data_IF_295404883871
#
_entry.id   IF_295404883871
#
_cell.length_a   1.000
_cell.length_b   1.000
_cell.length_c   1.000
_cell.angle_alpha   90.00
_cell.angle_beta   90.00
_cell.angle_gamma   90.00
#
_symmetry.space_group_name_H-M   'P 1'
#
loop_
_entity.id
_entity.type
_entity.pdbx_description
1 polymer ?
#
# COMPACT_ATOMS: atom_id res chain seq x y z
N UNK A 1 22.33 -6.57 61.51
CA UNK A 1 21.53 -5.80 61.97
C UNK A 1 20.08 -5.91 62.21
N UNK A 2 18.82 -7.15 62.41
CA UNK A 2 18.21 -7.44 63.86
C UNK A 2 17.34 -6.40 63.52
N UNK A 3 15.82 -7.03 63.57
CA UNK A 3 14.62 -6.22 63.72
C UNK A 3 13.38 -7.06 62.98
N UNK A 4 13.22 -8.60 63.54
CA UNK A 4 11.81 -9.07 63.42
C UNK A 4 10.63 -8.23 63.95
N UNK A 5 9.51 -8.52 63.14
CA UNK A 5 8.21 -9.10 63.87
C UNK A 5 7.62 -10.07 63.03
N UNK A 6 6.97 -11.05 64.09
CA UNK A 6 5.94 -12.22 63.57
C UNK A 6 4.42 -11.71 63.66
N UNK A 7 3.60 -12.61 63.30
CA UNK A 7 3.17 -13.61 63.72
C UNK A 7 2.20 -14.12 62.88
N UNK A 8 1.93 -15.36 62.77
CA UNK A 8 0.96 -16.41 61.93
C UNK A 8 -0.51 -16.36 62.64
N UNK A 9 -1.16 -17.31 61.99
CA UNK A 9 -2.12 -17.97 62.41
C UNK A 9 -3.09 -18.67 61.46
N UNK A 10 -3.20 -19.83 60.65
CA UNK A 10 -4.10 -21.03 60.37
C UNK A 10 -4.76 -21.56 61.28
N UNK A 11 -5.69 -21.85 61.19
CA UNK A 11 -6.70 -23.12 61.39
C UNK A 11 -8.24 -22.66 62.25
N UNK A 12 -9.22 -23.34 61.73
CA UNK A 12 -9.39 -24.73 61.37
C UNK A 12 -11.00 -24.90 61.73
N UNK A 13 -11.65 -25.82 61.17
CA UNK A 13 -12.82 -26.42 61.51
C UNK A 13 -14.40 -26.27 61.63
N UNK A 14 -15.09 -26.48 60.75
CA UNK A 14 -16.46 -27.63 61.54
C UNK A 14 -17.43 -27.39 60.42
N UNK A 15 -17.98 -28.86 60.16
CA UNK A 15 -19.01 -29.28 60.11
C UNK A 15 -20.49 -28.50 59.42
N UNK A 16 -21.13 -29.25 58.25
CA UNK A 16 -22.07 -29.60 58.30
C UNK A 16 -22.69 -30.22 57.47
N UNK A 17 -23.16 -31.47 57.15
CA UNK A 17 -23.82 -32.25 56.23
C UNK A 17 -25.61 -32.28 56.25
N UNK A 18 -26.13 -32.07 55.57
CA UNK A 18 -27.71 -32.71 55.70
C UNK A 18 -28.27 -33.06 54.49
N UNK A 19 -28.46 -34.20 54.25
CA UNK A 19 -28.88 -35.24 53.24
C UNK A 19 -30.29 -35.44 53.95
N UNK A 20 -31.69 -35.48 52.66
CA UNK A 20 -32.88 -35.54 52.74
C UNK A 20 -33.57 -36.23 51.43
N UNK A 21 -33.01 -37.28 50.97
CA UNK A 21 -33.95 -38.20 50.79
C UNK A 21 -35.24 -38.51 51.02
N UNK A 22 -36.24 -38.61 51.02
CA UNK A 22 -37.65 -39.22 50.98
C UNK A 22 -39.15 -39.16 50.09
N UNK A 23 -39.32 -39.98 49.16
CA UNK A 23 -40.59 -40.20 48.12
C UNK A 23 -41.25 -39.95 49.29
N UNK A 24 -42.85 -39.57 48.40
CA UNK A 24 -44.14 -39.92 48.88
C UNK A 24 -44.49 -40.30 47.20
N UNK A 25 -45.12 -41.89 46.69
CA UNK A 25 -46.54 -42.50 46.76
C UNK A 25 -47.62 -42.16 45.63
N UNK A 26 -47.55 -43.00 44.48
CA UNK A 26 -48.76 -43.52 43.71
C UNK A 26 -49.50 -43.11 44.27
N UNK A 27 -50.92 -42.30 43.69
CA UNK A 27 -52.19 -42.96 43.87
C UNK A 27 -52.76 -42.71 42.70
N UNK A 28 -53.05 -44.04 41.60
CA UNK A 28 -54.47 -43.25 40.68
C UNK A 28 -55.64 -43.51 40.88
N UNK A 29 -56.76 -42.71 40.35
CA UNK A 29 -57.63 -43.14 39.51
C UNK A 29 -58.05 -42.46 38.48
N UNK A 30 -58.95 -43.32 37.92
CA UNK A 30 -59.52 -42.98 36.44
C UNK A 30 -60.37 -42.28 36.58
N UNK A 31 -60.61 -41.88 35.36
CA UNK A 31 -62.45 -41.03 34.85
C UNK A 31 -62.46 -40.58 33.20
N UNK A 32 -62.39 -41.03 32.68
CA UNK A 32 -63.78 -40.69 31.45
C UNK A 32 -63.31 -39.29 30.79
N UNK A 33 -63.11 -38.84 29.45
CA UNK A 33 -63.85 -38.47 28.26
C UNK A 33 -63.29 -37.72 27.47
N UNK A 34 -63.47 -37.92 26.07
CA UNK A 34 -63.87 -37.49 24.58
C UNK A 34 -63.02 -36.93 24.21
N UNK A 35 -62.38 -37.34 23.09
CA UNK A 35 -61.79 -37.13 21.72
C UNK A 35 -62.08 -35.02 21.36
N UNK A 36 -60.91 -34.87 21.21
CA UNK A 36 -60.27 -33.92 20.45
C UNK A 36 -59.48 -34.06 19.76
N UNK A 37 -59.12 -33.46 17.82
CA UNK A 37 -58.01 -34.13 17.21
C UNK A 37 -57.97 -32.65 17.22
N UNK A 38 -56.20 -32.81 17.35
CA UNK A 38 -54.90 -31.96 17.75
C UNK A 38 -54.19 -31.87 16.21
N UNK A 39 -54.23 -30.95 15.84
CA UNK A 39 -53.27 -30.88 14.16
C UNK A 39 -51.86 -31.03 15.02
N UNK A 40 -50.91 -31.91 13.97
CA UNK A 40 -49.78 -32.18 13.64
C UNK A 40 -49.10 -30.76 13.43
N UNK A 41 -48.55 -30.39 14.50
CA UNK A 41 -47.33 -29.23 14.63
C UNK A 41 -45.86 -30.03 14.36
N UNK A 42 -45.26 -29.73 13.09
CA UNK A 42 -43.73 -30.31 12.71
C UNK A 42 -43.07 -29.66 13.51
N UNK A 43 -42.65 -29.30 14.30
CA UNK A 43 -41.14 -28.94 15.18
C UNK A 43 -40.08 -29.26 14.41
N UNK A 44 -39.91 -28.67 13.43
CA UNK A 44 -38.80 -28.22 12.84
C UNK A 44 -37.30 -28.10 13.86
N UNK A 45 -37.07 -29.22 14.28
CA UNK A 45 -35.45 -29.07 15.20
C UNK A 45 -34.76 -28.71 14.66
N UNK A 46 -34.15 -27.59 14.14
CA UNK A 46 -33.12 -26.28 13.48
C UNK A 46 -31.68 -26.46 14.16
N UNK A 47 -31.27 -27.59 14.06
CA UNK A 47 -30.20 -28.16 14.32
C UNK A 47 -28.88 -26.24 14.24
N UNK A 48 -28.85 -25.53 14.71
CA UNK A 48 -28.12 -24.31 14.78
C UNK A 48 -26.27 -25.32 15.50
N UNK A 49 -25.83 -25.62 13.96
CA UNK A 49 -24.39 -26.12 13.87
C UNK A 49 -24.12 -24.41 14.81
N UNK A 50 -23.12 -24.57 15.78
CA UNK A 50 -22.20 -23.54 15.69
C UNK A 50 -21.63 -23.26 14.67
N UNK A 51 -22.03 -22.11 14.22
CA UNK A 51 -21.07 -21.24 13.05
C UNK A 51 -19.86 -21.10 13.72
N UNK A 52 -19.04 -21.43 13.17
CA UNK A 52 -17.45 -21.12 14.07
C UNK A 52 -16.96 -20.10 13.18
N UNK A 53 -17.19 -18.90 13.33
CA UNK A 53 -16.33 -18.00 12.44
C UNK A 53 -14.73 -18.22 13.02
N UNK A 54 -14.04 -18.61 11.96
CA UNK A 54 -12.38 -19.13 12.12
C UNK A 54 -11.85 -17.77 12.51
N UNK A 55 -11.22 -17.71 13.69
CA UNK A 55 -10.56 -16.37 14.44
C UNK A 55 -9.64 -16.56 13.24
N UNK A 56 -9.57 -15.04 12.90
CA UNK A 56 -8.28 -14.70 12.34
C UNK A 56 -7.18 -15.12 12.36
N UNK A 57 -6.72 -16.03 11.61
CA UNK A 57 -5.55 -16.70 11.35
C UNK A 57 -4.37 -15.84 11.50
N UNK A 58 -3.60 -15.57 12.29
CA UNK A 58 -2.33 -14.22 11.95
C UNK A 58 -1.00 -15.54 11.58
N UNK A 59 -0.73 -15.41 10.50
CA UNK A 59 -0.30 -16.32 9.40
C UNK A 59 0.30 -15.82 8.49
N UNK A 60 1.90 -15.72 8.67
CA UNK A 60 3.06 -15.55 7.27
C UNK A 60 2.75 -16.88 6.50
N UNK A 61 2.21 -16.36 5.15
CA UNK A 61 1.49 -17.67 3.89
C UNK A 61 2.81 -17.32 3.14
N UNK A 62 3.73 -17.75 2.94
CA UNK A 62 4.41 -18.48 1.70
C UNK A 62 4.58 -18.76 0.66
N UNK A 63 3.37 -19.29 0.30
CA UNK A 63 2.48 -19.86 -0.79
C UNK A 63 1.83 -19.37 -1.43
N UNK A 64 2.18 -18.24 -1.82
CA UNK A 64 1.33 -17.40 -2.55
C UNK A 64 1.54 -17.12 -3.98
N UNK A 65 0.66 -16.78 -4.60
CA UNK A 65 1.08 -16.74 -6.11
C UNK A 65 1.35 -14.65 -6.18
N UNK A 66 2.15 -14.06 -7.26
CA UNK A 66 2.63 -12.70 -7.48
C UNK A 66 0.64 -11.73 -8.16
N UNK A 67 -0.38 -12.48 -8.39
CA UNK A 67 -1.35 -12.13 -8.14
C UNK A 67 -2.18 -11.51 -7.07
N UNK A 68 -1.87 -12.68 -6.05
CA UNK A 68 -2.69 -12.85 -4.87
C UNK A 68 -1.63 -11.56 -3.96
N UNK A 69 -0.80 -11.91 -4.38
CA UNK A 69 0.31 -10.39 -3.51
C UNK A 69 -0.26 -9.32 -3.80
N UNK A 70 -0.20 -9.28 -5.29
CA UNK A 70 -1.38 -7.80 -5.92
C UNK A 70 -2.30 -7.20 -5.00
N UNK A 71 -3.77 -8.12 -4.97
CA UNK A 71 -4.80 -8.29 -4.44
C UNK A 71 -4.33 -7.55 -2.85
N UNK A 72 -3.55 -8.36 -2.34
CA UNK A 72 -3.13 -8.12 -0.78
C UNK A 72 -2.70 -6.45 -0.94
N UNK A 73 -1.90 -6.28 -1.60
CA UNK A 73 -1.55 -4.87 -1.89
C UNK A 73 -2.65 -3.76 -2.00
N UNK A 74 -3.82 -4.29 -2.14
CA UNK A 74 -5.26 -3.73 -2.65
C UNK A 74 -5.55 -3.46 -4.29
N UNK A 75 -4.49 -4.17 -4.95
CA UNK A 75 -4.98 -4.02 -6.52
C UNK A 75 -6.11 -4.30 -7.17
N UNK A 76 -6.62 -3.71 -7.66
CA UNK A 76 -8.20 -5.05 -8.06
C UNK A 76 -8.02 -6.17 -9.17
N UNK A 77 -8.43 -7.11 -8.93
CA UNK A 77 -8.02 -8.01 -9.75
C UNK A 77 -8.48 -8.04 -11.06
N UNK A 78 -9.50 -7.47 -11.26
CA UNK A 78 -10.20 -6.53 -12.80
C UNK A 78 -8.99 -5.89 -13.27
N UNK A 79 -7.98 -5.41 -13.10
CA UNK A 79 -7.06 -4.86 -13.79
C UNK A 79 -5.64 -5.60 -13.56
N UNK A 80 -5.33 -6.07 -13.20
CA UNK A 80 -4.12 -7.01 -13.00
C UNK A 80 -3.95 -7.74 -14.78
N UNK A 81 -3.30 -7.39 -15.40
CA UNK A 81 -3.47 -8.16 -16.76
C UNK A 81 -2.59 -9.74 -16.39
N UNK A 82 -1.39 -9.02 -15.46
CA UNK A 82 -0.39 -10.27 -15.12
C UNK A 82 0.34 -9.98 -13.97
N UNK A 83 1.08 -10.85 -13.33
CA UNK A 83 1.56 -10.31 -12.15
C UNK A 83 3.06 -11.44 -11.81
N UNK A 84 4.20 -10.99 -11.61
CA UNK A 84 5.65 -12.06 -11.40
C UNK A 84 6.01 -12.22 -10.19
N UNK A 85 6.44 -12.89 -9.67
CA UNK A 85 7.65 -12.89 -8.53
C UNK A 85 9.28 -13.42 -9.15
N UNK A 86 10.03 -11.89 -9.89
CA UNK A 86 11.25 -12.56 -9.98
C UNK A 86 12.48 -11.96 -9.34
N UNK A 87 13.46 -12.05 -9.69
CA UNK A 87 14.71 -11.31 -9.45
C UNK A 87 15.10 -9.95 -9.66
N UNK A 88 16.48 -9.52 -9.64
CA UNK A 88 16.76 -8.12 -10.21
C UNK A 88 16.49 -8.41 -11.66
N UNK A 89 15.93 -7.81 -12.17
CA UNK A 89 16.00 -7.71 -13.43
C UNK A 89 14.44 -8.39 -14.81
N UNK A 90 14.00 -9.09 -14.16
CA UNK A 90 13.18 -10.15 -14.11
C UNK A 90 13.90 -11.15 -14.54
N UNK A 91 15.28 -11.58 -14.11
CA UNK A 91 16.15 -12.81 -15.09
C UNK A 91 15.79 -13.42 -14.45
N UNK A 92 15.26 -14.11 -13.35
CA UNK A 92 14.86 -15.56 -12.52
C UNK A 92 13.97 -15.37 -11.75
N UNK A 93 13.42 -16.25 -11.14
CA UNK A 93 12.15 -16.32 -9.81
C UNK A 93 12.81 -16.12 -8.85
N UNK A 94 12.16 -14.75 -7.98
CA UNK A 94 12.45 -14.93 -6.34
C UNK A 94 12.31 -16.36 -5.90
N UNK A 95 13.24 -16.10 -4.95
CA UNK A 95 13.18 -17.21 -3.88
C UNK A 95 12.07 -16.86 -2.91
N UNK A 96 11.64 -18.59 -2.55
CA UNK A 96 10.06 -18.87 -1.57
C UNK A 96 10.07 -18.05 -0.09
N UNK A 97 11.62 -17.99 0.10
CA UNK A 97 11.99 -17.24 1.49
C UNK A 97 11.68 -15.59 1.78
N UNK A 98 11.92 -14.83 0.32
CA UNK A 98 12.57 -13.62 0.31
C UNK A 98 10.52 -12.84 0.27
N UNK A 99 9.52 -13.51 0.19
CA UNK A 99 8.06 -12.72 -0.01
C UNK A 99 7.19 -13.68 0.59
N UNK A 100 5.86 -13.26 1.01
CA UNK A 100 4.99 -13.68 1.74
C UNK A 100 3.81 -12.33 1.66
N UNK A 101 2.60 -13.14 2.15
CA UNK A 101 1.26 -11.94 2.68
C UNK A 101 1.32 -12.62 4.16
N UNK A 102 1.10 -11.22 4.72
CA UNK A 102 0.45 -11.33 6.11
C UNK A 102 -0.37 -11.38 6.50
N UNK A 103 -1.15 -12.42 7.09
CA UNK A 103 -2.86 -11.83 7.62
C UNK A 103 -2.83 -11.33 9.11
N UNK A 104 -3.35 -10.25 9.59
CA UNK A 104 -3.25 -9.56 10.55
C UNK A 104 -2.18 -8.11 11.06
N UNK A 105 -1.87 -8.48 11.79
CA UNK A 105 -1.17 -7.10 12.87
C UNK A 105 -0.09 -7.85 12.48
N UNK A 106 1.56 -7.08 12.09
CA UNK A 106 2.54 -7.59 12.07
C UNK A 106 3.45 -5.95 11.98
N UNK A 107 4.17 -5.25 13.08
CA UNK A 107 4.59 -4.22 13.65
C UNK A 107 3.67 -3.68 14.06
N UNK A 108 4.12 -2.03 14.25
CA UNK A 108 3.21 -0.94 14.49
C UNK A 108 2.17 -0.91 13.43
N UNK A 109 2.21 -0.48 12.38
CA UNK A 109 1.92 0.21 11.30
C UNK A 109 0.70 -0.77 10.20
N UNK A 110 0.57 -2.11 10.23
CA UNK A 110 0.30 -2.65 8.88
C UNK A 110 -0.50 -4.03 9.82
N UNK A 111 -1.83 -4.35 8.98
CA UNK A 111 -2.29 -4.06 7.28
C UNK A 111 -2.76 -2.50 7.74
N UNK A 112 -2.66 -1.73 6.56
CA UNK A 112 -2.74 -0.54 6.85
C UNK A 112 -4.69 -0.22 6.06
N UNK A 113 -5.10 -1.41 5.45
CA UNK A 113 -6.32 -1.27 4.60
C UNK A 113 -6.58 -2.95 4.32
N UNK A 114 -8.04 -3.56 4.78
CA UNK A 114 -8.05 -4.84 4.83
C UNK A 114 -7.76 -5.57 5.85
N UNK A 115 -7.10 -6.50 5.88
CA UNK A 115 -6.62 -7.74 7.20
C UNK A 115 -5.42 -8.55 6.58
N UNK A 116 -4.38 -8.50 5.67
CA UNK A 116 -3.74 -8.62 5.25
C UNK A 116 -2.60 -7.70 4.22
N UNK A 117 -1.42 -7.60 4.36
CA UNK A 117 -0.55 -7.10 3.32
C UNK A 117 0.60 -8.23 3.08
N UNK A 118 1.82 -6.63 1.96
CA UNK A 118 2.85 -7.64 1.36
C UNK A 118 3.85 -7.24 2.28
N UNK A 119 4.88 -8.59 2.02
CA UNK A 119 6.05 -8.47 2.45
C UNK A 119 7.38 -8.96 1.33
N UNK A 120 7.76 -8.05 1.22
CA UNK A 120 9.06 -8.26 0.69
C UNK A 120 10.48 -7.98 1.44
N UNK A 121 11.65 -9.13 1.38
CA UNK A 121 12.74 -9.08 2.13
C UNK A 121 14.07 -9.76 1.48
N UNK A 122 15.25 -9.09 1.54
CA UNK A 122 16.35 -9.39 1.31
C UNK A 122 16.64 -11.17 2.22
N UNK A 123 16.11 -11.28 3.00
CA UNK A 123 16.21 -12.87 4.21
C UNK A 123 15.20 -13.46 3.79
N UNK A 124 14.51 -14.58 5.09
CA UNK A 124 13.64 -14.98 4.84
C UNK A 124 12.74 -14.82 6.52
N UNK A 125 11.61 -14.62 5.52
CA UNK A 125 10.21 -13.74 5.89
C UNK A 125 9.43 -14.24 7.04
N UNK A 126 10.01 -15.59 7.49
CA UNK A 126 9.65 -16.31 8.58
C UNK A 126 10.50 -16.13 9.64
N UNK A 127 11.75 -15.31 9.56
CA UNK A 127 12.39 -14.61 10.86
C UNK A 127 11.95 -13.04 11.17
N UNK A 128 11.14 -13.04 10.06
CA UNK A 128 10.47 -11.18 11.02
C UNK A 128 9.99 -11.09 12.21
N UNK A 129 8.81 -12.07 11.96
CA UNK A 129 8.01 -11.85 13.65
C UNK A 129 8.75 -12.29 14.56
N UNK A 130 8.43 -11.28 15.55
CA UNK A 130 9.27 -11.13 16.53
C UNK A 130 9.62 -9.91 18.40
N UNK A 131 10.43 -10.24 18.93
CA UNK A 131 10.67 -9.15 19.85
C UNK A 131 11.38 -8.11 19.76
N UNK A 132 11.86 -8.45 18.24
CA UNK A 132 13.57 -7.90 17.88
C UNK A 132 14.63 -7.95 19.30
N UNK A 133 14.71 -9.46 19.87
CA UNK A 133 15.65 -9.95 20.58
C UNK A 133 17.01 -10.22 20.23
N UNK A 134 16.74 -10.69 18.73
CA UNK A 134 17.66 -11.26 18.38
C UNK A 134 19.36 -10.27 18.26
N UNK A 135 20.37 -10.67 17.74
CA UNK A 135 21.30 -9.71 17.75
C UNK A 135 21.73 -9.75 16.25
N UNK A 136 20.82 -9.75 15.34
CA UNK A 136 21.06 -9.99 13.94
C UNK A 136 20.12 -11.13 13.47
N UNK A 137 19.15 -10.89 12.31
CA UNK A 137 18.65 -12.21 11.80
C UNK A 137 19.26 -12.22 10.49
N UNK A 138 19.45 -13.42 9.60
CA UNK A 138 20.34 -13.05 8.58
C UNK A 138 19.75 -14.62 7.52
N UNK A 139 19.95 -14.54 6.23
CA UNK A 139 19.31 -15.34 5.36
C UNK A 139 19.61 -14.86 3.77
N UNK A 140 21.31 -16.06 3.66
CA UNK A 140 21.58 -15.96 2.37
C UNK A 140 20.60 -16.78 1.14
N UNK A 141 19.54 -16.10 0.36
CA UNK A 141 18.42 -16.68 -0.08
C UNK A 141 19.64 -17.55 -1.76
N UNK A 142 20.99 -17.18 -1.51
CA UNK A 142 21.35 -18.30 -2.47
C UNK A 142 21.22 -18.28 -3.91
N UNK A 143 20.44 -17.04 -3.91
CA UNK A 143 20.39 -16.70 -6.05
C UNK A 143 21.24 -15.81 -6.58
N UNK A 144 21.31 -15.92 -7.36
CA UNK A 144 22.24 -15.49 -8.46
C UNK A 144 21.33 -14.57 -9.43
N UNK A 145 21.24 -13.39 -9.01
CA UNK A 145 20.63 -12.54 -9.94
C UNK A 145 20.73 -11.55 -10.78
N UNK A 146 21.92 -12.01 -11.13
CA UNK A 146 22.64 -11.40 -11.72
C UNK A 146 23.35 -10.07 -12.11
N UNK A 147 23.58 -9.97 -10.73
CA UNK A 147 25.05 -8.46 -10.30
C UNK A 147 26.34 -8.87 -10.47
N UNK A 148 26.92 -10.38 -9.96
CA UNK A 148 27.83 -11.00 -9.84
C UNK A 148 27.97 -12.50 -9.24
N UNK A 149 29.15 -12.68 -8.65
CA UNK A 149 29.40 -14.30 -7.73
C UNK A 149 30.28 -13.57 -6.73
N UNK A 150 30.08 -12.25 -6.47
CA UNK A 150 30.70 -11.61 -5.51
C UNK A 150 30.18 -11.73 -3.82
N UNK A 151 30.39 -12.87 -3.27
CA UNK A 151 30.37 -12.61 -1.74
C UNK A 151 29.10 -12.98 -1.18
N UNK A 152 28.08 -13.20 -1.75
CA UNK A 152 26.65 -13.34 -1.14
C UNK A 152 26.17 -12.04 -0.29
N UNK A 153 25.61 -11.62 -1.43
CA UNK A 153 25.01 -10.07 -0.43
C UNK A 153 23.86 -9.91 -2.44
N UNK A 154 23.06 -10.51 -3.04
CA UNK A 154 22.36 -10.27 -4.33
C UNK A 154 20.99 -11.28 -4.15
N UNK A 155 20.57 -10.66 -3.00
CA UNK A 155 19.42 -11.06 -2.57
C UNK A 155 17.99 -10.64 -3.10
N UNK A 156 18.21 -9.86 -4.14
CA UNK A 156 17.28 -8.88 -5.08
C UNK A 156 15.80 -9.87 -5.57
N UNK A 157 14.61 -9.50 -4.55
CA UNK A 157 13.28 -9.44 -4.66
C UNK A 157 13.07 -8.49 -5.20
N UNK A 158 12.08 -9.26 -6.49
CA UNK A 158 11.12 -8.62 -6.89
C UNK A 158 9.48 -8.88 -7.24
N UNK A 159 8.54 -7.85 -6.70
CA UNK A 159 7.04 -7.85 -7.36
C UNK A 159 6.60 -7.36 -8.71
N UNK A 160 6.62 -7.93 -9.77
CA UNK A 160 6.53 -6.70 -11.01
C UNK A 160 4.95 -6.89 -11.55
N UNK A 161 4.06 -6.44 -11.73
CA UNK A 161 2.57 -6.31 -11.29
C UNK A 161 2.59 -5.37 -12.86
N UNK A 162 1.99 -6.29 -13.89
CA UNK A 162 1.21 -5.42 -15.31
C UNK A 162 -0.16 -4.89 -14.83
N UNK A 163 -0.32 -3.92 -14.83
CA UNK A 163 -1.83 -3.05 -14.60
C UNK A 163 -2.48 -2.78 -15.26
N UNK A 164 -3.70 -2.83 -16.26
CA UNK A 164 -4.73 -2.05 -16.86
C UNK A 164 -5.49 -0.81 -16.35
N UNK A 165 -5.33 0.20 -16.11
CA UNK A 165 -5.51 1.42 -15.07
C UNK A 165 -7.22 1.79 -15.43
N UNK A 166 -7.75 2.07 -14.44
CA UNK A 166 -9.02 2.40 -14.94
C UNK A 166 -8.84 4.16 -15.91
N UNK A 167 -10.04 4.07 -16.72
CA UNK A 167 -10.11 5.12 -17.63
C UNK A 167 -10.38 6.53 -16.92
N UNK A 168 -10.57 6.47 -15.54
CA UNK A 168 -11.03 7.68 -14.81
C UNK A 168 -9.51 7.92 -14.07
N UNK A 169 -8.71 6.78 -14.10
CA UNK A 169 -7.42 7.29 -13.30
C UNK A 169 -6.30 8.38 -13.57
N UNK A 170 -5.48 9.13 -12.95
CA UNK A 170 -4.67 10.14 -13.37
C UNK A 170 -3.48 9.55 -12.60
N UNK A 171 -3.92 9.04 -11.15
CA UNK A 171 -2.34 8.89 -10.63
C UNK A 171 -2.81 7.54 -9.66
N UNK A 172 -1.69 7.00 -8.72
CA UNK A 172 -2.21 5.99 -8.22
C UNK A 172 -1.40 5.92 -6.57
N UNK A 173 -1.35 5.82 -5.65
CA UNK A 173 -0.43 5.59 -4.72
C UNK A 173 -0.51 4.50 -3.63
N UNK A 174 0.21 4.33 -2.77
CA UNK A 174 1.07 2.68 -1.95
C UNK A 174 1.33 3.42 -0.79
N UNK A 175 0.68 2.52 0.21
CA UNK A 175 1.57 2.74 1.69
C UNK A 175 2.73 2.16 1.84
N UNK A 176 4.46 2.17 2.34
CA UNK A 176 5.07 1.03 2.81
C UNK A 176 5.88 1.30 4.07
N UNK A 177 6.08 0.62 4.82
CA UNK A 177 7.47 1.01 5.69
C UNK A 177 8.67 -0.02 5.11
N UNK A 178 9.88 0.40 5.34
CA UNK A 178 11.14 -0.14 5.18
C UNK A 178 11.92 -0.33 6.11
N UNK A 179 12.61 -1.44 6.60
CA UNK A 179 12.84 -2.06 7.67
C UNK A 179 14.23 -2.36 7.51
N UNK A 180 15.21 -2.43 8.60
CA UNK A 180 16.22 -3.10 8.63
C UNK A 180 17.19 -3.61 9.75
N UNK A 181 17.37 -4.92 9.70
CA UNK A 181 18.80 -5.24 11.01
C UNK A 181 20.08 -4.20 10.73
N UNK A 182 20.50 -3.90 9.85
CA UNK A 182 21.29 -3.32 9.72
C UNK A 182 21.83 -1.45 10.27
N UNK A 183 20.24 -1.29 11.28
CA UNK A 183 20.25 -0.02 11.46
C UNK A 183 20.57 -0.14 13.00
N UNK A 184 21.13 0.69 13.67
CA UNK A 184 22.11 1.99 13.40
C UNK A 184 22.97 1.63 12.99
N UNK A 185 23.93 0.61 13.29
CA UNK A 185 25.23 0.01 13.15
C UNK A 185 26.13 0.29 11.86
N UNK A 186 24.82 0.17 10.57
CA UNK A 186 25.84 0.24 9.51
C UNK A 186 25.13 1.71 8.34
N UNK A 187 24.63 2.29 9.22
CA UNK A 187 24.65 3.73 8.47
C UNK A 187 25.64 4.40 8.08
N UNK A 188 25.99 5.29 6.48
CA UNK A 188 26.88 5.45 6.07
C UNK A 188 27.82 4.52 5.97
N UNK A 189 27.96 3.07 5.74
CA UNK A 189 28.83 1.87 5.19
C UNK A 189 28.49 1.52 4.19
N UNK A 190 28.88 0.75 3.55
CA UNK A 190 29.27 0.04 1.83
C UNK A 190 28.05 -0.45 2.16
N UNK A 191 27.35 -1.20 3.38
CA UNK A 191 26.33 -2.14 3.14
C UNK A 191 25.08 -1.32 3.02
N UNK A 192 24.63 -0.85 2.35
CA UNK A 192 23.35 0.05 2.02
C UNK A 192 22.21 -0.99 1.10
N UNK A 193 21.43 -1.75 1.81
CA UNK A 193 20.02 -2.30 1.64
C UNK A 193 19.29 -1.19 0.97
N UNK A 194 18.17 -1.60 -0.42
CA UNK A 194 17.63 -0.73 -0.68
C UNK A 194 15.88 -1.18 -1.10
N UNK A 195 15.48 -0.26 -1.00
CA UNK A 195 13.59 -0.14 -1.79
C UNK A 195 14.17 0.28 -2.83
N UNK A 196 13.24 0.14 -3.87
CA UNK A 196 13.12 0.70 -5.26
C UNK A 196 11.87 0.43 -5.87
N UNK A 197 11.17 1.27 -6.55
CA UNK A 197 10.11 1.21 -7.30
C UNK A 197 10.24 1.54 -8.25
N UNK A 198 9.53 0.97 -9.61
CA UNK A 198 9.57 1.51 -10.62
C UNK A 198 8.38 1.56 -11.09
N UNK A 199 7.67 2.33 -11.72
CA UNK A 199 6.86 2.67 -13.08
C UNK A 199 6.63 3.25 -14.07
N UNK A 200 6.58 2.28 -15.05
CA UNK A 200 6.89 2.41 -16.55
C UNK A 200 6.11 0.95 -17.38
N UNK A 201 5.52 1.69 -18.63
CA UNK A 201 5.34 1.08 -20.58
C UNK A 201 6.37 -0.11 -19.96
N UNK A 202 8.04 0.18 -20.01
CA UNK A 202 8.81 -0.88 -20.21
C UNK A 202 10.01 -0.18 -19.17
N UNK A 203 10.24 -1.57 -17.78
CA UNK A 203 10.58 -0.63 -16.84
C UNK A 203 12.10 -0.69 -17.26
N UNK A 204 12.80 0.71 -17.16
CA UNK A 204 14.25 0.19 -17.13
C UNK A 204 15.13 -0.64 -16.44
N UNK A 205 16.29 -0.88 -17.09
CA UNK A 205 17.29 -1.57 -15.95
C UNK A 205 17.85 -0.84 -15.24
N UNK A 206 17.51 -1.58 -13.63
CA UNK A 206 18.49 -1.01 -12.92
C UNK A 206 19.96 -1.78 -13.12
N UNK A 207 20.75 -0.38 -12.58
CA UNK A 207 22.23 -0.67 -13.06
C UNK A 207 22.88 -0.20 -11.43
N UNK A 208 23.83 -0.35 -11.36
CA UNK A 208 24.51 0.25 -9.88
C UNK A 208 25.60 0.90 -10.03
N UNK A 209 25.21 2.00 -9.21
CA UNK A 209 26.13 3.26 -9.90
C UNK A 209 27.42 3.50 -8.26
N UNK A 210 28.58 2.92 -8.48
CA UNK A 210 29.49 2.67 -7.62
C UNK A 210 30.41 3.74 -7.27
N UNK A 211 30.30 4.63 -7.99
CA UNK A 211 31.11 6.12 -8.27
C UNK A 211 31.61 6.67 -6.63
N UNK A 212 30.62 6.32 -5.75
CA UNK A 212 31.17 7.19 -4.48
C UNK A 212 32.02 6.05 -3.76
N UNK A 213 31.97 5.16 -4.09
CA UNK A 213 33.01 3.90 -3.27
C UNK A 213 31.68 3.38 -2.66
N UNK A 214 29.79 3.83 -2.90
CA UNK A 214 28.94 2.72 -2.02
C UNK A 214 28.11 2.26 -3.51
N UNK A 215 27.53 1.44 -3.41
CA UNK A 215 27.34 0.69 -4.36
C UNK A 215 25.80 1.19 -4.27
N UNK A 216 24.92 2.11 -5.51
CA UNK A 216 23.58 2.43 -5.47
C UNK A 216 22.97 1.98 -6.49
N UNK A 217 21.71 1.24 -5.89
CA UNK A 217 21.04 1.06 -7.43
C UNK A 217 19.99 2.57 -7.92
N UNK A 218 20.30 2.17 -9.47
CA UNK A 218 19.60 3.42 -10.25
C UNK A 218 18.81 2.75 -11.54
N UNK A 219 17.46 3.37 -11.35
CA UNK A 219 16.57 3.22 -12.50
C UNK A 219 16.03 4.70 -12.87
N UNK A 220 15.65 5.25 -14.62
CA UNK A 220 14.92 6.12 -14.30
C UNK A 220 13.80 6.75 -14.53
N UNK A 221 13.13 5.50 -13.80
CA UNK A 221 11.59 5.56 -13.46
C UNK A 221 11.27 4.32 -11.93
N UNK A 222 12.46 5.04 -11.42
CA UNK A 222 12.32 5.07 -10.15
C UNK A 222 11.26 6.10 -9.03
N UNK A 223 10.05 5.79 -8.61
CA UNK A 223 8.99 6.93 -7.95
C UNK A 223 9.20 6.61 -6.58
N UNK A 224 10.12 5.97 -5.82
CA UNK A 224 9.92 5.75 -4.35
C UNK A 224 11.41 6.78 -3.85
N UNK A 225 11.34 7.91 -3.23
CA UNK A 225 12.50 8.51 -2.69
C UNK A 225 12.83 8.99 -1.59
N UNK A 226 14.17 9.00 -0.86
CA UNK A 226 14.34 10.01 0.26
C UNK A 226 14.36 11.74 0.03
N UNK A 227 14.43 11.85 1.54
CA UNK A 227 14.48 13.51 1.30
C UNK A 227 15.52 13.80 0.41
N UNK A 228 16.59 13.40 -0.03
CA UNK A 228 17.80 14.09 -0.60
C UNK A 228 17.87 13.79 -2.34
N UNK A 229 16.13 13.25 -2.58
CA UNK A 229 15.72 12.65 -3.93
C UNK A 229 16.64 11.46 -3.87
N UNK A 230 17.44 10.88 -3.31
CA UNK A 230 17.93 9.10 -3.47
C UNK A 230 16.93 8.35 -3.48
N UNK A 231 17.71 6.98 -3.69
CA UNK A 231 17.04 5.72 -3.86
C UNK A 231 16.46 5.57 -1.98
N UNK A 232 15.66 4.84 -1.79
CA UNK A 232 15.12 4.37 -0.28
C UNK A 232 16.43 3.83 0.05
N UNK A 233 17.04 3.89 1.19
CA UNK A 233 18.19 3.13 1.48
C UNK A 233 18.69 3.13 3.12
N UNK A 234 19.15 2.31 3.70
CA UNK A 234 19.31 2.42 5.36
C UNK A 234 19.97 3.34 5.73
N UNK A 235 20.76 4.49 4.35
CA UNK A 235 21.77 5.50 5.11
C UNK A 235 20.44 6.44 4.88
N UNK A 236 19.17 6.15 4.94
CA UNK A 236 18.37 7.35 4.72
C UNK A 236 18.71 7.98 6.73
N UNK A 237 18.45 9.48 6.52
CA UNK A 237 18.65 10.31 7.59
C UNK A 237 16.95 10.69 8.26
N UNK A 238 16.05 9.46 8.11
CA UNK A 238 14.75 9.37 9.30
C UNK A 238 14.37 8.41 9.47
N UNK A 239 15.15 7.17 9.40
CA UNK A 239 15.17 5.73 10.44
C UNK A 239 14.87 6.25 11.68
N UNK A 240 13.95 5.61 12.01
CA UNK A 240 13.49 5.28 13.19
C UNK A 240 13.75 4.13 14.18
N UNK A 241 14.66 3.81 15.16
CA UNK A 241 14.69 2.76 16.34
C UNK A 241 13.13 2.82 17.15
N UNK A 242 12.78 1.88 17.84
CA UNK A 242 12.00 1.75 18.90
C UNK A 242 13.16 1.44 20.20
N UNK A 243 13.29 2.50 20.96
CA UNK A 243 14.17 2.52 22.31
C UNK A 243 13.76 1.58 23.05
N UNK A 244 12.82 0.67 23.10
CA UNK A 244 12.19 0.08 23.66
C UNK A 244 12.03 -1.66 22.74
N UNK A 245 12.51 -1.61 21.41
CA UNK A 245 12.33 -2.82 20.45
C UNK A 245 11.29 -3.80 20.69
N UNK A 246 10.29 -2.66 20.82
CA UNK A 246 8.72 -3.67 20.94
C UNK A 246 8.34 -3.52 19.28
N UNK A 247 8.83 -3.54 18.56
CA UNK A 247 8.92 -2.98 16.99
C UNK A 247 7.87 -4.21 17.08
N UNK A 248 7.31 -5.79 17.41
CA UNK A 248 6.56 -6.73 16.94
C UNK A 248 7.22 -7.51 15.45
N UNK A 249 8.58 -6.94 14.94
CA UNK A 249 9.47 -7.25 14.27
C UNK A 249 11.09 -7.63 15.00
N UNK A 250 11.70 -8.37 14.22
CA UNK A 250 13.33 -8.75 14.78
C UNK A 250 13.82 -7.38 14.51
N UNK A 251 12.93 -6.74 13.26
CA UNK A 251 14.10 -5.32 12.54
C UNK A 251 14.42 -4.20 13.72
N UNK A 252 15.67 -3.73 13.92
CA UNK A 252 16.25 -2.62 14.54
C UNK A 252 15.91 -1.23 14.16
N UNK A 253 15.91 -1.12 12.89
CA UNK A 253 14.80 0.53 12.29
C UNK A 253 14.14 0.25 11.23
N UNK A 254 13.55 0.90 11.32
CA UNK A 254 12.22 1.50 10.38
C UNK A 254 12.13 2.70 10.07
N UNK A 255 11.46 3.05 8.85
CA UNK A 255 11.00 4.43 8.36
C UNK A 255 10.01 4.59 9.19
N UNK A 256 9.41 6.09 9.53
CA UNK A 256 7.59 6.17 9.97
C UNK A 256 6.71 5.48 8.45
N UNK A 257 5.28 5.36 8.51
CA UNK A 257 4.52 4.95 7.55
C UNK A 257 4.72 5.65 6.05
N UNK A 258 5.04 5.62 5.26
CA UNK A 258 5.26 6.13 4.21
C UNK A 258 4.44 6.39 3.08
N UNK A 259 3.93 7.19 2.44
CA UNK A 259 2.96 7.06 1.55
C UNK A 259 3.93 7.44 0.07
N UNK A 260 3.58 7.11 -1.26
CA UNK A 260 4.15 6.99 -2.52
C UNK A 260 3.04 7.56 -3.40
N UNK A 261 2.86 8.35 -3.79
CA UNK A 261 1.76 8.78 -4.86
C UNK A 261 3.08 8.95 -6.48
N UNK A 262 2.47 9.11 -7.23
CA UNK A 262 2.83 8.59 -8.49
C UNK A 262 1.69 8.96 -9.47
N UNK A 263 2.25 9.74 -10.88
CA UNK A 263 1.18 9.63 -12.01
C UNK A 263 1.06 8.54 -12.95
N UNK A 264 0.82 8.11 -13.54
CA UNK A 264 0.21 7.52 -14.50
C UNK A 264 1.68 7.62 -15.67
N UNK A 265 1.98 6.06 -16.35
CA UNK A 265 3.28 6.71 -16.88
C UNK A 265 1.90 7.25 -18.27
N UNK A 266 2.93 7.92 -18.86
CA UNK A 266 2.21 8.79 -20.10
C UNK A 266 1.79 7.69 -20.96
N UNK A 267 0.41 8.15 -21.57
CA UNK A 267 0.00 6.98 -22.67
C UNK A 267 -1.26 6.18 -22.40
N UNK A 268 -1.56 5.41 -20.83
CA UNK A 268 -2.36 4.37 -20.49
C UNK A 268 -3.28 3.26 -21.95
N UNK A 269 -1.88 2.67 -21.71
CA UNK A 269 -2.39 1.09 -21.99
C UNK A 269 -1.33 0.33 -21.62
N UNK A 270 -1.08 -0.91 -20.83
CA UNK A 270 -0.75 -1.40 -19.75
C UNK A 270 0.53 -1.05 -19.07
N UNK A 271 1.20 -0.63 -17.73
CA UNK A 271 2.30 -0.68 -17.57
C UNK A 271 2.77 -1.31 -16.42
N UNK A 272 4.22 -1.60 -16.39
CA UNK A 272 4.38 -2.48 -14.83
C UNK A 272 4.48 -1.68 -13.88
N UNK A 273 4.48 -1.70 -12.67
CA UNK A 273 4.73 -1.38 -10.87
C UNK A 273 5.38 -2.57 -10.79
N UNK A 274 6.88 -2.17 -10.15
CA UNK A 274 7.82 -3.70 -10.10
C UNK A 274 8.22 -2.73 -8.61
N UNK A 275 8.32 -3.68 -7.36
CA UNK A 275 8.81 -3.52 -6.09
C UNK A 275 9.91 -4.67 -6.14
N UNK A 276 10.99 -3.38 -5.61
CA UNK A 276 12.24 -4.68 -5.77
C UNK A 276 12.80 -3.90 -4.01
N UNK A 277 13.25 -4.98 -3.36
CA UNK A 277 14.03 -4.69 -2.49
C UNK A 277 15.13 -5.61 -2.50
N UNK A 278 16.42 -5.26 -1.95
CA UNK A 278 17.48 -6.02 -2.32
C UNK A 278 18.84 -5.46 -0.99
N UNK A 279 19.86 -6.69 -1.24
CA UNK A 279 21.30 -6.34 -0.25
C UNK A 279 21.80 -6.05 -0.96
N UNK A 280 22.76 -5.36 -0.33
CA UNK A 280 23.84 -4.74 -1.03
C UNK A 280 25.07 -4.92 -0.06
N UNK A 281 26.20 -5.57 -0.30
CA UNK A 281 27.12 -5.31 0.33
C UNK A 281 27.74 -7.03 0.84
N UNK A 282 26.90 -7.31 1.37
CA UNK A 282 27.04 -9.10 2.37
C UNK A 282 25.33 -9.25 2.22
N UNK A 283 25.13 -10.60 2.51
CA UNK A 283 24.04 -10.87 2.87
C UNK A 283 23.93 -11.40 4.45
N UNK A 284 24.50 -10.66 5.53
CA UNK A 284 24.36 -11.31 6.47
C UNK A 284 23.65 -10.30 7.33
N UNK A 285 22.96 -9.46 6.82
CA UNK A 285 21.69 -8.74 7.95
C UNK A 285 20.61 -8.75 6.60
N UNK A 286 19.36 -8.47 7.18
CA UNK A 286 18.17 -8.68 6.17
C UNK A 286 17.54 -7.34 6.27
N UNK A 287 16.60 -6.94 5.02
CA UNK A 287 15.81 -5.59 5.20
C UNK A 287 14.58 -6.33 5.02
N UNK A 288 13.58 -5.66 5.10
CA UNK A 288 12.54 -5.86 4.70
C UNK A 288 11.59 -4.66 4.47
N UNK A 289 10.47 -4.82 3.29
CA UNK A 289 9.44 -3.88 3.29
C UNK A 289 8.49 -4.61 3.37
N UNK A 290 6.97 -3.69 4.27
CA UNK A 290 5.85 -3.94 4.10
C UNK A 290 5.14 -2.84 3.64
N UNK A 291 4.22 -3.63 2.33
CA UNK A 291 3.55 -2.96 1.18
C UNK A 291 1.78 -2.85 1.30
N UNK A 292 0.89 -1.62 1.32
CA UNK A 292 -0.49 -2.00 1.53
C UNK A 292 -1.01 -1.16 0.99
N UNK A 293 -2.54 -0.75 0.82
CA UNK A 293 -3.14 0.61 0.77
C UNK A 293 -2.88 1.21 -0.73
N UNK A 294 -2.93 -0.14 -1.56
CA UNK A 294 -2.95 0.55 -2.98
C UNK A 294 -4.30 1.13 -3.76
N UNK A 295 -3.94 2.51 -3.62
CA UNK A 295 -5.29 3.51 -4.47
C UNK A 295 -5.37 3.58 -5.87
N UNK A 296 -6.20 3.61 -6.98
CA UNK A 296 -6.09 4.89 -7.75
C UNK A 296 -6.68 6.40 -7.42
N UNK A 297 -6.23 7.43 -8.37
CA UNK A 297 -7.18 8.19 -8.02
C UNK A 297 -6.78 9.45 -9.37
N UNK A 298 -8.23 9.73 -9.75
CA UNK A 298 -8.89 10.67 -10.27
C UNK A 298 -7.83 12.22 -10.14
N UNK A 299 -7.12 12.69 -9.23
CA UNK A 299 -5.76 13.57 -9.38
C UNK A 299 -4.78 13.17 -10.06
N UNK A 300 -4.31 14.32 -11.03
CA UNK A 300 -3.37 14.11 -11.49
C UNK A 300 -2.12 15.00 -10.90
N UNK A 301 -0.93 14.48 -11.00
CA UNK A 301 0.38 14.57 -10.36
C UNK A 301 1.09 14.53 -11.67
N UNK A 302 2.31 15.79 -11.41
CA UNK A 302 2.89 16.38 -12.65
C UNK A 302 4.56 15.39 -12.36
N UNK A 303 4.61 14.72 -11.09
CA UNK A 303 5.80 13.76 -10.60
C UNK A 303 5.64 12.33 -9.41
N UNK A 304 5.93 11.65 -9.58
CA UNK A 304 6.09 10.63 -8.43
C UNK A 304 6.67 11.34 -7.44
N UNK A 305 6.44 11.20 -5.93
CA UNK A 305 6.54 11.53 -4.71
C UNK A 305 6.19 10.76 -3.66
N UNK A 306 6.98 10.36 -2.72
CA UNK A 306 6.79 9.83 -1.12
C UNK A 306 6.98 11.22 -0.22
N UNK A 307 5.83 10.41 0.79
CA UNK A 307 5.42 11.86 1.84
C UNK A 307 5.59 10.53 2.93
N UNK A 308 5.63 11.49 4.04
CA UNK A 308 5.31 11.43 5.46
C UNK A 308 3.70 11.65 6.07
N UNK A 309 2.52 11.20 5.90
CA UNK A 309 1.39 11.50 5.97
C UNK A 309 0.96 12.55 7.39
N UNK A 310 2.06 11.79 7.77
CA UNK A 310 1.60 11.89 9.85
C UNK A 310 2.39 12.85 10.03
N UNK A 311 3.85 13.31 9.53
CA UNK A 311 4.38 14.62 9.93
C UNK A 311 4.30 15.91 9.34
N UNK A 312 3.31 15.45 7.86
CA UNK A 312 3.02 16.67 6.74
C UNK A 312 4.32 16.86 5.63
N UNK A 313 5.33 15.64 5.58
CA UNK A 313 6.66 16.06 5.38
C UNK A 313 6.87 15.91 3.75
N UNK A 314 7.14 16.00 2.51
CA UNK A 314 7.44 15.51 1.29
C UNK A 314 8.49 15.52 1.36
N UNK A 315 9.03 14.18 0.61
CA UNK A 315 10.48 13.18 0.55
C UNK A 315 10.95 13.66 -0.62
N UNK A 316 11.63 14.35 -1.59
CA UNK A 316 11.85 14.49 -2.34
C UNK A 316 11.92 15.80 -3.23
N UNK A 317 12.57 16.65 -3.56
CA UNK A 317 12.72 18.09 -4.14
C UNK A 317 11.61 18.17 -4.93
N UNK A 318 10.79 19.15 -4.92
CA UNK A 318 9.72 19.84 -5.67
C UNK A 318 10.33 21.10 -6.11
N UNK A 319 11.16 21.18 -6.26
CA UNK A 319 11.35 23.02 -7.22
C UNK A 319 10.16 23.23 -7.87
N UNK A 320 9.51 24.05 -7.41
CA UNK A 320 8.19 24.90 -7.78
C UNK A 320 8.38 25.10 -9.69
N UNK A 321 7.78 23.93 -10.44
CA UNK A 321 7.42 24.08 -11.43
C UNK A 321 5.84 24.85 -12.10
N UNK A 322 6.26 25.35 -13.32
CA UNK A 322 4.21 26.01 -13.80
C UNK A 322 3.53 25.51 -13.21
N UNK A 323 2.44 25.92 -12.93
CA UNK A 323 1.23 25.28 -12.96
C UNK A 323 0.73 24.17 -14.25
N UNK A 324 1.45 22.98 -14.04
CA UNK A 324 0.87 22.24 -14.98
C UNK A 324 -0.68 21.36 -15.11
N UNK A 325 -1.21 21.49 -15.94
CA UNK A 325 -2.39 21.58 -16.46
C UNK A 325 -2.80 20.54 -17.80
N UNK A 326 -3.37 19.44 -17.02
CA UNK A 326 -4.18 18.42 -17.98
C UNK A 326 -5.49 18.77 -18.51
N UNK A 327 -5.91 17.80 -19.55
CA UNK A 327 -7.25 17.86 -19.80
C UNK A 327 -7.47 16.11 -20.17
N UNK A 328 -8.34 15.72 -20.10
CA UNK A 328 -8.63 13.97 -20.10
C UNK A 328 -9.93 13.33 -20.45
N UNK A 329 -10.70 12.90 -21.58
CA UNK A 329 -9.47 12.30 -22.10
C UNK A 329 -9.29 12.81 -23.26
N UNK A 330 -7.77 12.70 -23.70
CA UNK A 330 -7.50 14.04 -24.67
C UNK A 330 -6.63 12.75 -26.05
N UNK A 331 -7.45 12.76 -27.18
CA UNK A 331 -8.70 13.65 -27.44
C UNK A 331 -9.54 13.37 -27.15
N UNK A 332 -10.03 14.34 -26.66
CA UNK A 332 -11.73 14.57 -26.01
C UNK A 332 -12.48 14.21 -26.99
N UNK A 333 -14.26 13.05 -26.80
CA UNK A 333 -14.95 12.86 -27.55
C UNK A 333 -16.35 13.18 -26.68
N UNK A 334 -17.49 14.26 -26.90
CA UNK A 334 -18.58 14.78 -26.85
C UNK A 334 -19.13 13.65 -26.64
N UNK A 335 -19.66 12.62 -27.20
CA UNK A 335 -20.03 11.26 -27.36
C UNK A 335 -19.68 10.16 -26.53
N UNK A 336 -18.94 10.51 -25.93
CA UNK A 336 -17.95 9.28 -24.86
C UNK A 336 -18.13 10.29 -23.57
N UNK A 337 -18.99 10.98 -22.62
CA UNK A 337 -18.29 11.87 -21.95
C UNK A 337 -18.17 13.19 -21.92
N UNK A 338 -17.86 14.01 -20.75
CA UNK A 338 -17.04 15.19 -20.57
C UNK A 338 -15.79 14.76 -20.78
N UNK A 339 -15.01 16.21 -20.84
CA UNK A 339 -13.48 16.53 -20.49
C UNK A 339 -13.20 16.99 -19.13
N UNK A 340 -12.70 16.27 -18.70
CA UNK A 340 -12.07 16.54 -16.97
C UNK A 340 -11.09 17.74 -17.53
N UNK A 341 -10.76 18.59 -16.72
CA UNK A 341 -9.99 19.72 -16.09
C UNK A 341 -9.17 19.35 -14.69
N UNK A 342 -7.46 19.85 -14.74
CA UNK A 342 -7.16 19.69 -13.56
C UNK A 342 -5.67 19.82 -13.49
N UNK A 343 -5.38 20.77 -12.38
CA UNK A 343 -3.89 20.90 -12.06
C UNK A 343 -3.13 19.51 -11.43
N UNK A 344 -2.01 19.39 -12.37
CA UNK A 344 -1.32 18.32 -12.04
C UNK A 344 -0.35 18.77 -10.64
N UNK A 345 -0.83 18.35 -9.80
CA UNK A 345 0.00 18.71 -8.24
C UNK A 345 1.34 17.91 -8.16
N UNK A 346 1.99 19.01 -7.45
CA UNK A 346 3.27 17.99 -6.60
C UNK A 346 3.61 17.01 -5.82
N UNK A 347 1.97 17.01 -4.76
CA UNK A 347 2.49 15.91 -3.63
C UNK A 347 0.30 15.21 -4.26
N UNK A 348 0.03 14.19 -3.56
CA UNK A 348 -0.87 13.24 -2.80
C UNK A 348 -1.36 14.62 -1.64
N UNK A 349 -0.65 15.05 -0.75
CA UNK A 349 -0.49 16.25 0.00
C UNK A 349 -1.34 17.69 -0.41
N UNK A 350 -1.11 17.74 -1.54
CA UNK A 350 -1.59 19.24 -2.28
C UNK A 350 -3.09 19.30 -2.11
N UNK A 351 -3.82 20.73 -1.83
CA UNK A 351 -5.09 21.06 -1.86
C UNK A 351 -5.70 22.03 -2.42
N UNK A 352 -5.09 21.88 -3.76
CA UNK A 352 -5.45 23.37 -4.73
C UNK A 352 -6.30 23.02 -5.29
N UNK A 353 -7.40 24.37 -5.22
CA UNK A 353 -8.55 24.12 -6.06
C UNK A 353 -8.62 25.09 -7.29
N UNK A 354 -8.89 24.43 -8.45
CA UNK A 354 -9.49 25.05 -9.35
C UNK A 354 -10.46 26.77 -9.33
N UNK A 355 -10.38 27.40 -9.76
CA UNK A 355 -11.40 28.70 -9.28
C UNK A 355 -12.22 28.79 -11.04
N UNK A 356 -11.23 28.83 -11.93
CA UNK A 356 -12.12 28.64 -13.14
C UNK A 356 -11.33 28.62 -13.70
N UNK A 357 -11.67 27.95 -15.40
CA UNK A 357 -11.08 27.60 -16.94
C UNK A 357 -11.68 28.15 -17.82
N UNK A 358 -10.94 28.81 -18.66
CA UNK A 358 -11.40 29.92 -20.13
C UNK A 358 -11.45 29.02 -20.65
N UNK A 359 -11.85 28.44 -21.66
CA UNK A 359 -11.88 27.57 -23.02
C UNK A 359 -11.83 28.24 -24.32
N UNK A 360 -10.79 28.46 -25.29
CA UNK A 360 -10.46 29.47 -26.07
C UNK A 360 -10.28 28.14 -27.61
N UNK A 361 -11.06 28.76 -29.11
CA UNK A 361 -10.94 28.30 -29.93
C UNK A 361 -9.45 28.71 -30.67
N UNK A 362 -9.05 28.12 -31.77
CA UNK A 362 -7.61 28.58 -32.48
C UNK A 362 -7.38 30.11 -32.46
N UNK A 363 -8.59 30.62 -33.09
CA UNK A 363 -8.20 31.99 -32.69
C UNK A 363 -8.72 33.41 -32.20
N UNK A 364 -8.29 32.30 -30.52
CA UNK A 364 -8.15 32.79 -29.38
C UNK A 364 -9.54 33.68 -28.97
N UNK A 365 -10.63 32.99 -29.11
CA UNK A 365 -11.99 33.40 -28.76
C UNK A 365 -12.15 32.72 -27.95
N UNK A 366 -12.64 33.07 -26.82
CA UNK A 366 -13.37 32.14 -25.65
C UNK A 366 -14.65 31.93 -25.84
N UNK A 367 -14.46 30.64 -26.19
CA UNK A 367 -15.86 29.51 -26.24
C UNK A 367 -17.21 29.51 -25.19
N UNK A 368 -16.05 28.66 -24.21
CA UNK A 368 -16.89 28.93 -22.54
C UNK A 368 -16.13 29.44 -21.47
N UNK A 369 -16.63 29.77 -20.25
CA UNK A 369 -15.85 29.98 -19.07
C UNK A 369 -16.91 28.96 -18.02
N UNK A 370 -15.78 27.94 -17.29
CA UNK A 370 -16.30 27.57 -16.33
C UNK A 370 -15.62 27.81 -14.65
N UNK A 371 -17.03 28.20 -13.67
CA UNK A 371 -16.10 28.52 -12.75
C UNK A 371 -16.22 26.92 -11.50
N UNK A 372 -15.23 27.07 -10.92
CA UNK A 372 -15.41 26.11 -9.71
C UNK A 372 -15.83 26.71 -8.67
N UNK A 373 -16.08 25.58 -7.64
CA UNK A 373 -16.48 25.98 -6.29
C UNK A 373 -15.89 25.39 -4.96
N UNK A 374 -14.62 25.20 -5.45
CA UNK A 374 -13.92 24.79 -4.51
C UNK A 374 -12.77 23.08 -5.22
N UNK A 375 -13.99 22.73 -6.38
CA UNK A 375 -13.15 21.55 -7.04
C UNK A 375 -11.94 21.61 -7.42
N UNK A 376 -11.04 20.91 -7.29
CA UNK A 376 -10.02 20.07 -7.39
C UNK A 376 -9.90 19.83 -9.27
N UNK A 377 -10.63 20.01 -9.89
CA UNK A 377 -11.30 19.49 -11.26
C UNK A 377 -12.32 19.97 -11.90
N UNK A 378 -12.46 20.08 -13.03
CA UNK A 378 -13.90 20.62 -13.59
C UNK A 378 -13.78 19.85 -15.00
N UNK A 379 -15.58 19.86 -15.33
CA UNK A 379 -15.58 19.30 -16.42
C UNK A 379 -16.42 19.88 -17.42
N UNK A 380 -16.51 19.59 -18.54
CA UNK A 380 -16.71 20.15 -19.99
C UNK A 380 -17.66 19.14 -20.66
N UNK A 381 -18.78 19.48 -21.39
CA UNK A 381 -19.51 18.56 -22.11
C UNK A 381 -19.33 18.86 -23.92
N UNK A 382 -18.23 19.76 -24.04
CA UNK A 382 -17.59 19.97 -25.45
C UNK A 382 -19.31 21.35 -25.95
N UNK A 383 -19.87 21.56 -24.93
CA UNK A 383 -20.54 22.99 -25.42
C UNK A 383 -20.33 24.64 -25.07
N UNK A 384 -20.39 25.55 -26.20
CA UNK A 384 -20.47 26.48 -26.22
C UNK A 384 -21.19 27.39 -24.76
N UNK A 385 -20.51 28.35 -24.17
CA UNK A 385 -21.45 29.43 -23.28
C UNK A 385 -23.34 29.26 -23.44
N UNK A 386 -23.62 29.37 -24.81
CA UNK A 386 -24.98 29.23 -25.17
C UNK A 386 -25.76 27.73 -25.39
N UNK A 387 -24.78 26.77 -25.30
CA UNK A 387 -25.08 25.23 -25.23
C UNK A 387 -24.82 24.55 -26.51
N UNK A 388 -24.61 25.37 -27.75
CA UNK A 388 -23.95 24.61 -29.18
C UNK A 388 -22.97 23.95 -28.82
N UNK A 389 -23.35 22.71 -29.74
CA UNK A 389 -22.05 21.70 -29.66
C UNK A 389 -20.57 22.47 -30.59
N UNK A 390 -19.49 22.41 -29.67
CA UNK A 390 -18.29 22.60 -30.54
C UNK A 390 -17.94 21.55 -31.78
N UNK A 391 -17.27 21.90 -32.80
CA UNK A 391 -17.25 21.18 -34.40
C UNK A 391 -15.41 21.05 -33.60
N UNK A 392 -15.16 19.56 -34.58
CA UNK A 392 -14.07 19.09 -34.20
C UNK A 392 -12.43 19.84 -34.20
N UNK A 393 -11.54 19.89 -33.47
CA UNK A 393 -10.13 20.69 -33.64
C UNK A 393 -9.30 20.89 -32.59
N UNK A 394 -8.53 21.54 -32.47
CA UNK A 394 -7.99 22.43 -30.98
C UNK A 394 -8.25 23.40 -30.32
N UNK A 395 -7.94 22.98 -29.51
CA UNK A 395 -8.68 24.16 -28.27
C UNK A 395 -7.90 24.44 -27.44
N UNK A 396 -7.57 25.19 -26.69
CA UNK A 396 -6.70 26.05 -25.53
C UNK A 396 -7.75 26.44 -24.11
N UNK A 397 -7.14 26.15 -23.75
CA UNK A 397 -7.38 26.54 -22.19
C UNK A 397 -6.50 27.26 -21.10
N UNK A 398 -6.97 27.92 -20.02
CA UNK A 398 -6.42 28.33 -19.25
C UNK A 398 -7.16 28.17 -17.88
N UNK A 399 -6.57 28.00 -16.94
CA UNK A 399 -6.84 27.22 -15.33
C UNK A 399 -6.42 28.41 -14.53
N UNK A 400 -7.12 28.77 -13.95
CA UNK A 400 -7.10 29.47 -12.27
C UNK A 400 -7.08 28.96 -11.14
N UNK A 401 -6.51 28.85 -10.21
CA UNK A 401 -6.69 28.18 -9.63
C UNK A 401 -6.86 29.33 -8.06
N UNK A 402 -7.05 28.62 -6.61
CA UNK A 402 -7.36 29.55 -5.53
C UNK A 402 -6.24 29.94 -5.38
N UNK A 403 -5.26 29.80 -5.68
CA UNK A 403 -3.90 30.45 -5.30
C UNK A 403 -3.15 31.62 -6.32
N UNK A 404 -4.14 32.12 -7.13
CA UNK A 404 -4.34 33.19 -8.19
C UNK A 404 -3.04 32.54 -8.76
N UNK A 405 -2.20 31.18 -9.35
CA UNK A 405 -1.75 31.41 -10.32
C UNK A 405 -2.65 30.78 -11.71
N UNK A 406 -1.84 30.74 -12.56
CA UNK A 406 -2.55 30.77 -14.11
C UNK A 406 -1.97 29.26 -14.59
N UNK A 407 -2.27 28.72 -15.27
CA UNK A 407 -2.00 27.12 -16.11
C UNK A 407 -2.21 27.36 -17.15
N UNK A 408 -1.69 26.84 -18.41
CA UNK A 408 -2.40 26.52 -19.78
C UNK A 408 -1.73 25.66 -20.29
N UNK A 409 -3.24 25.06 -20.62
CA UNK A 409 -3.17 23.63 -22.29
C UNK A 409 -3.66 23.74 -23.08
N UNK A 410 -4.16 22.66 -23.83
CA UNK A 410 -3.85 22.61 -25.22
C UNK A 410 -4.76 20.82 -24.83
N UNK A 411 -5.88 20.70 -25.91
CA UNK A 411 -6.98 19.26 -26.14
C UNK A 411 -7.27 19.23 -27.21
N UNK A 412 -7.32 18.45 -28.01
CA UNK A 412 -8.00 18.25 -29.27
C UNK A 412 -9.38 17.74 -28.86
N UNK A 413 -10.55 18.06 -29.60
CA UNK A 413 -11.95 17.68 -29.66
C UNK A 413 -11.95 16.98 -30.75
N UNK A 414 -12.29 15.57 -31.07
CA UNK A 414 -13.21 14.86 -32.12
C UNK A 414 -14.54 14.29 -31.88
N UNK A 415 -15.28 14.14 -33.37
CA UNK A 415 -16.37 13.63 -33.28
C UNK A 415 -16.36 12.44 -33.79
#
# INVERSE_FOLDING_TARGET
MSGEILQNARSGASKRSVRLEKAFTETGNENRARLFAVPFFFFLLLFLFPMTIPLPVYAIDTNVTAVQMAEAIGIPSSVIVTAELTNLNGQGTADNNGFAIQTGSLGNNFPTEGGSFVILTSGNVNDIPGSNDATGVSFDQGVQDGKGADNGGDDVVQLRIKIDPPDTAFSFSFQFVFLSEEFPEFVGSAFNDFFLVQAAENPATITFDSSSGVSIPVASDNIVFDNSNKVMSVNNNFFNQDENQSTGTEFDGQTPLLLTCSPLPNGADPFWLVFSIGDEGDAVLMSGVFIDGFQFSEQPLCCATTVDPAAGVVLGEVEGQPVDVVSYPNPFRPEKGPVTFAIAEESCLATTAILSIEIFDISGRRVRLLTGDGDRTLVWDGRTQNGKLMGSGMYFYRIYDNEKRVGTGRFTLIH
#
